data_IF_750772523993
#
_entry.id   IF_750772523993
#
_cell.length_a   1.000
_cell.length_b   1.000
_cell.length_c   1.000
_cell.angle_alpha   90.00
_cell.angle_beta   90.00
_cell.angle_gamma   90.00
#
_symmetry.space_group_name_H-M   'P 1'
#
loop_
_entity.id
_entity.type
_entity.pdbx_description
1 polymer ?
#
# COMPACT_ATOMS: atom_id res chain seq x y z
N UNK A 1 33.21 -8.02 -45.05
CA UNK A 1 31.65 -6.61 -44.51
C UNK A 1 31.27 -7.96 -43.78
N UNK A 2 31.91 -7.83 -42.40
CA UNK A 2 30.84 -8.25 -41.31
C UNK A 2 30.04 -8.16 -41.32
N UNK A 3 28.45 -8.14 -41.22
CA UNK A 3 27.56 -7.52 -40.86
C UNK A 3 27.72 -7.84 -39.16
N UNK A 4 27.99 -7.47 -38.14
CA UNK A 4 27.68 -7.22 -36.82
C UNK A 4 25.89 -7.26 -36.74
N UNK A 5 26.15 -8.57 -36.43
CA UNK A 5 24.38 -9.25 -36.31
C UNK A 5 24.36 -8.50 -34.62
N UNK A 6 23.44 -7.51 -34.56
CA UNK A 6 23.37 -6.77 -32.98
C UNK A 6 22.33 -7.55 -32.46
N UNK A 7 22.52 -9.17 -31.95
CA UNK A 7 20.96 -9.45 -31.32
C UNK A 7 20.68 -9.10 -30.10
N UNK A 8 20.17 -7.56 -30.30
CA UNK A 8 19.48 -7.14 -28.95
C UNK A 8 18.74 -8.08 -28.27
N UNK A 9 19.44 -9.24 -27.34
CA UNK A 9 18.32 -9.55 -26.29
C UNK A 9 17.36 -9.05 -26.11
N UNK A 10 16.49 -9.36 -26.25
CA UNK A 10 14.95 -9.18 -26.07
C UNK A 10 14.55 -9.68 -24.75
N UNK A 11 15.03 -9.14 -23.39
CA UNK A 11 14.13 -9.87 -22.51
C UNK A 11 12.89 -9.42 -22.82
N UNK A 12 12.11 -10.23 -23.06
CA UNK A 12 10.43 -10.40 -22.65
C UNK A 12 10.34 -10.87 -21.84
N UNK A 13 9.89 -10.53 -20.76
CA UNK A 13 9.70 -11.33 -19.42
C UNK A 13 8.30 -11.29 -19.68
N UNK A 14 8.13 -12.44 -20.12
CA UNK A 14 6.91 -13.33 -20.33
C UNK A 14 6.46 -13.84 -19.02
N UNK A 15 5.23 -13.50 -19.09
CA UNK A 15 3.95 -12.99 -18.26
C UNK A 15 3.47 -14.47 -18.15
N UNK A 16 2.91 -15.19 -17.39
CA UNK A 16 2.12 -16.21 -18.08
C UNK A 16 1.09 -16.20 -18.35
N UNK A 17 0.16 -14.91 -18.80
CA UNK A 17 -0.54 -14.09 -19.40
C UNK A 17 -0.49 -14.17 -20.74
N UNK A 18 0.66 -14.11 -20.98
CA UNK A 18 1.25 -13.58 -22.31
C UNK A 18 1.28 -12.12 -22.35
N UNK A 19 1.43 -11.20 -21.60
CA UNK A 19 1.34 -10.13 -21.34
C UNK A 19 2.58 -9.28 -21.26
N UNK A 20 3.25 -8.72 -21.99
CA UNK A 20 4.18 -7.41 -22.02
C UNK A 20 3.77 -6.50 -20.89
N UNK A 21 4.98 -6.14 -20.08
CA UNK A 21 4.84 -5.09 -18.74
C UNK A 21 4.19 -4.06 -19.32
N UNK A 22 3.25 -3.43 -18.75
CA UNK A 22 2.66 -2.02 -19.11
C UNK A 22 2.94 -1.39 -18.10
N UNK A 23 3.48 0.15 -18.14
CA UNK A 23 3.93 1.40 -17.87
C UNK A 23 2.13 1.84 -16.64
N UNK A 24 1.13 1.81 -17.60
CA UNK A 24 -0.21 2.17 -16.99
C UNK A 24 -0.57 1.66 -15.85
N UNK A 25 0.02 -0.30 -15.98
CA UNK A 25 -0.47 -1.31 -15.40
C UNK A 25 -0.25 -1.04 -13.79
N UNK A 26 1.55 -0.60 -14.20
CA UNK A 26 2.91 -0.58 -12.36
C UNK A 26 2.17 1.15 -12.12
N UNK A 27 2.13 2.26 -12.78
CA UNK A 27 1.72 3.18 -12.47
C UNK A 27 0.89 3.44 -11.52
N UNK A 28 -0.58 2.97 -12.06
CA UNK A 28 -1.84 2.88 -11.56
C UNK A 28 -1.58 2.17 -9.72
N UNK A 29 -1.51 0.65 -10.05
CA UNK A 29 -1.04 0.22 -8.83
C UNK A 29 -0.39 0.94 -7.68
N UNK A 30 0.70 1.35 -8.61
CA UNK A 30 1.90 2.16 -7.53
C UNK A 30 1.60 3.15 -6.70
N UNK A 31 0.95 4.29 -7.23
CA UNK A 31 0.10 5.20 -7.28
C UNK A 31 -0.98 4.99 -5.92
N UNK A 32 -1.87 4.36 -6.64
CA UNK A 32 -2.70 4.57 -5.26
C UNK A 32 -1.89 3.37 -4.13
N UNK A 33 -0.74 3.14 -4.15
CA UNK A 33 -0.63 2.61 -2.58
C UNK A 33 0.01 3.64 -2.30
N UNK A 34 0.86 4.68 -2.79
CA UNK A 34 1.07 5.95 -2.31
C UNK A 34 0.32 6.80 -1.58
N UNK A 35 -1.00 6.69 -1.97
CA UNK A 35 -1.79 7.65 -1.89
C UNK A 35 -2.88 7.12 -0.88
N UNK A 36 -2.45 5.57 -0.60
CA UNK A 36 -3.30 4.97 0.70
C UNK A 36 -2.42 5.08 1.80
N UNK A 37 -1.01 5.14 1.17
CA UNK A 37 -0.01 5.40 2.72
C UNK A 37 0.04 6.60 3.28
N UNK A 38 -0.46 8.23 2.53
CA UNK A 38 -1.17 9.42 3.22
C UNK A 38 -2.04 9.00 3.19
N UNK A 39 -3.46 8.64 3.33
CA UNK A 39 -4.58 7.93 3.65
C UNK A 39 -4.87 7.60 5.22
N UNK A 40 -3.61 6.29 5.35
CA UNK A 40 -3.59 5.72 6.40
C UNK A 40 -2.59 6.82 7.64
N UNK A 41 -1.46 7.26 7.10
CA UNK A 41 -0.61 8.34 7.94
C UNK A 41 -1.78 9.49 8.60
N UNK A 42 -2.59 9.82 7.59
CA UNK A 42 -3.10 10.98 7.74
C UNK A 42 -4.52 10.44 8.87
N UNK A 43 -4.82 9.12 8.85
CA UNK A 43 -5.61 9.35 10.02
C UNK A 43 -5.54 8.66 11.19
N UNK A 44 -4.47 8.52 11.64
CA UNK A 44 -3.30 8.70 12.76
C UNK A 44 -3.45 9.73 13.30
N UNK A 45 -3.10 11.05 12.43
CA UNK A 45 -3.11 12.58 12.80
C UNK A 45 -4.26 12.87 13.23
N UNK A 46 -5.22 12.33 12.83
CA UNK A 46 -7.03 12.61 13.02
C UNK A 46 -7.32 12.46 14.58
N UNK A 47 -6.25 11.16 14.87
CA UNK A 47 -6.74 11.38 16.18
C UNK A 47 -6.23 11.97 17.41
N UNK A 48 -4.89 12.66 16.98
CA UNK A 48 -3.90 13.50 17.96
C UNK A 48 -5.05 14.77 17.66
N UNK A 49 -5.03 15.49 16.65
CA UNK A 49 -6.14 16.54 16.77
C UNK A 49 -7.76 16.63 17.13
N UNK A 50 -7.69 15.30 17.36
CA UNK A 50 -9.16 15.60 18.70
C UNK A 50 -9.03 15.52 19.54
N UNK A 51 -7.73 14.78 19.97
CA UNK A 51 -6.98 14.54 21.56
C UNK A 51 -6.54 16.42 21.76
N UNK A 52 -6.08 17.48 21.24
CA UNK A 52 -5.96 18.77 21.48
C UNK A 52 -7.22 19.24 21.51
N UNK A 53 -8.24 19.08 20.47
CA UNK A 53 -9.37 19.74 20.59
C UNK A 53 -9.89 19.41 21.58
N UNK A 54 -10.01 18.35 22.54
CA UNK A 54 -10.82 18.42 23.29
C UNK A 54 -12.06 17.17 23.28
N UNK A 55 -11.93 16.90 21.80
CA UNK A 55 -13.05 15.93 21.88
C UNK A 55 -13.10 14.35 22.24
N UNK A 56 -11.74 14.52 22.43
CA UNK A 56 -10.81 12.51 22.41
C UNK A 56 -11.58 12.82 24.10
N UNK A 57 -11.26 13.78 24.95
CA UNK A 57 -11.38 13.18 26.29
C UNK A 57 -12.86 13.44 26.82
N UNK A 58 -13.97 13.91 26.20
CA UNK A 58 -15.37 13.90 26.23
C UNK A 58 -15.89 12.35 25.43
N UNK A 59 -15.23 11.73 25.05
CA UNK A 59 -15.43 10.47 24.01
C UNK A 59 -15.43 9.13 24.99
N UNK A 60 -13.90 9.51 25.75
CA UNK A 60 -13.63 8.64 26.95
C UNK A 60 -14.32 8.44 28.21
N UNK A 61 -14.68 9.48 28.52
CA UNK A 61 -16.13 9.80 29.93
C UNK A 61 -17.43 8.93 29.30
N UNK A 62 -17.53 8.89 28.52
CA UNK A 62 -18.99 8.04 27.76
C UNK A 62 -18.78 6.87 28.33
N UNK A 63 -20.12 5.73 28.88
CA UNK A 63 -20.29 4.70 28.99
C UNK A 63 -19.77 3.23 28.22
N UNK A 64 -18.73 4.11 27.12
CA UNK A 64 -17.86 2.69 26.17
C UNK A 64 -16.34 2.65 26.18
N UNK A 65 -16.25 1.55 26.50
CA UNK A 65 -14.85 1.05 26.03
C UNK A 65 -14.04 2.19 25.24
N UNK A 66 -13.11 2.48 25.62
CA UNK A 66 -11.91 2.73 24.90
C UNK A 66 -11.26 2.24 23.73
N UNK A 67 -11.13 1.29 23.54
CA UNK A 67 -11.41 0.27 22.55
C UNK A 67 -11.77 0.35 21.53
N UNK A 68 -13.50 0.30 22.21
CA UNK A 68 -14.45 0.74 20.75
C UNK A 68 -14.07 2.10 20.23
N UNK A 69 -13.73 3.45 20.84
CA UNK A 69 -13.55 4.28 20.44
C UNK A 69 -12.45 4.51 19.02
N UNK A 70 -11.22 3.69 19.21
CA UNK A 70 -10.14 3.11 18.90
C UNK A 70 -10.30 2.12 17.58
N UNK A 71 -10.91 1.15 17.70
CA UNK A 71 -11.28 0.54 16.24
C UNK A 71 -12.53 1.30 15.81
N UNK A 72 -13.28 1.59 16.06
CA UNK A 72 -14.37 2.87 15.20
C UNK A 72 -13.80 3.89 14.52
N UNK A 73 -12.68 4.50 15.55
CA UNK A 73 -11.82 5.31 14.30
C UNK A 73 -11.09 5.11 12.55
N UNK A 74 -10.26 3.45 13.71
CA UNK A 74 -9.44 2.69 12.43
C UNK A 74 -10.38 2.12 11.35
N UNK A 75 -11.09 1.98 12.01
CA UNK A 75 -12.45 1.04 10.68
C UNK A 75 -12.78 2.29 10.18
N UNK A 76 -12.59 3.31 10.62
CA UNK A 76 -13.02 4.85 9.53
C UNK A 76 -12.11 4.65 8.06
N UNK A 77 -10.63 4.69 8.61
CA UNK A 77 -9.63 4.74 7.93
C UNK A 77 -9.57 3.77 7.16
N UNK A 78 -9.79 2.51 8.06
CA UNK A 78 -9.46 1.30 6.74
C UNK A 78 -10.98 1.83 5.53
N UNK A 79 -12.04 2.08 6.25
CA UNK A 79 -13.15 2.69 5.23
C UNK A 79 -13.01 3.12 3.79
N UNK A 80 -12.12 4.43 4.74
CA UNK A 80 -11.86 5.51 3.69
C UNK A 80 -10.37 4.77 2.58
N UNK A 81 -9.35 4.10 3.29
CA UNK A 81 -8.61 3.71 2.50
C UNK A 81 -9.51 1.98 1.41
N UNK A 82 -10.34 1.56 1.87
CA UNK A 82 -10.64 0.92 0.73
C UNK A 82 -11.56 1.66 -0.33
N UNK A 83 -12.63 2.58 -0.18
CA UNK A 83 -13.17 3.77 -0.96
C UNK A 83 -12.22 4.24 -2.03
N UNK A 84 -11.52 4.64 -1.63
CA UNK A 84 -10.19 5.16 -1.77
C UNK A 84 -9.66 4.65 -3.38
N UNK A 85 -8.64 3.05 -3.03
CA UNK A 85 -8.43 2.46 -3.83
C UNK A 85 -9.04 1.79 -4.79
N UNK A 86 -10.35 1.32 -4.67
CA UNK A 86 -10.94 0.89 -5.72
C UNK A 86 -12.21 1.88 -6.64
N UNK A 87 -11.75 3.22 -6.03
CA UNK A 87 -11.87 4.29 -6.97
C UNK A 87 -10.96 4.47 -7.50
N UNK A 88 -9.80 4.65 -7.59
CA UNK A 88 -8.69 4.51 -8.41
C UNK A 88 -8.47 3.05 -9.04
N UNK A 89 -8.66 2.13 -8.90
CA UNK A 89 -8.76 0.69 -9.43
C UNK A 89 -10.32 1.15 -10.80
N UNK A 90 -11.22 1.06 -10.53
CA UNK A 90 -12.39 1.53 -11.39
C UNK A 90 -12.10 2.72 -12.25
N UNK A 91 -11.32 3.93 -11.66
CA UNK A 91 -11.48 4.90 -12.86
C UNK A 91 -9.80 4.63 -13.54
N UNK A 92 -8.82 4.19 -13.30
CA UNK A 92 -7.94 3.59 -14.34
C UNK A 92 -8.20 2.45 -14.83
N UNK A 93 -8.99 1.49 -14.53
CA UNK A 93 -9.46 0.57 -15.43
C UNK A 93 -10.14 0.90 -16.44
N UNK A 94 -10.50 1.45 -16.20
CA UNK A 94 -11.44 3.02 -17.44
C UNK A 94 -10.63 3.17 -18.58
N UNK A 95 -9.45 3.72 -18.19
CA UNK A 95 -8.29 4.36 -18.93
C UNK A 95 -7.51 2.77 -19.25
N UNK A 96 -7.89 1.67 -19.35
CA UNK A 96 -7.52 0.75 -19.91
C UNK A 96 -6.33 -0.03 -18.79
N UNK A 97 -6.04 0.00 -17.79
CA UNK A 97 -5.16 -0.34 -16.49
C UNK A 97 -5.86 -1.63 -16.59
N UNK A 98 -5.16 -3.03 -16.28
CA UNK A 98 -5.15 -3.91 -15.50
C UNK A 98 -4.50 -4.41 -14.64
N UNK A 99 -5.29 -4.92 -13.87
CA UNK A 99 -5.12 -5.19 -12.08
C UNK A 99 -5.42 -6.30 -11.89
N UNK A 100 -5.65 -7.49 -12.82
CA UNK A 100 -5.74 -8.84 -12.47
C UNK A 100 -7.50 -9.09 -12.21
N UNK A 101 -7.46 -10.47 -11.97
CA UNK A 101 -9.13 -10.82 -11.78
C UNK A 101 -9.70 -9.66 -10.76
N UNK A 102 -11.26 -9.58 -10.86
CA UNK A 102 -11.80 -8.81 -9.65
C UNK A 102 -12.02 -9.37 -7.92
N UNK A 103 -12.01 -10.46 -8.03
CA UNK A 103 -11.98 -11.04 -6.47
C UNK A 103 -10.63 -11.27 -5.60
N UNK A 104 -9.60 -11.37 -6.63
CA UNK A 104 -8.31 -11.52 -5.81
C UNK A 104 -7.80 -9.85 -5.72
N UNK A 105 -8.43 -8.85 -6.28
CA UNK A 105 -8.21 -7.43 -6.42
C UNK A 105 -8.63 -7.07 -5.50
N UNK A 106 -10.22 -7.32 -4.80
CA UNK A 106 -10.52 -6.64 -4.01
C UNK A 106 -9.85 -7.42 -2.35
N UNK A 107 -9.74 -8.75 -2.50
CA UNK A 107 -8.86 -9.02 -1.32
C UNK A 107 -7.16 -8.57 -1.40
N UNK A 108 -6.93 -8.23 -2.22
CA UNK A 108 -5.71 -7.87 -1.86
C UNK A 108 -5.55 -6.13 -1.60
N UNK A 109 -6.46 -5.65 -2.19
CA UNK A 109 -6.73 -4.46 -1.49
C UNK A 109 -7.00 -3.84 -0.23
N UNK A 110 -8.37 -4.92 0.70
CA UNK A 110 -8.62 -5.01 1.57
C UNK A 110 -7.41 -5.01 2.73
N UNK A 111 -6.39 -6.31 2.34
CA UNK A 111 -5.33 -6.75 3.07
C UNK A 111 -4.68 -5.63 3.07
N UNK A 112 -4.20 -5.08 2.09
CA UNK A 112 -3.11 -4.04 1.58
C UNK A 112 -3.48 -2.88 3.12
N UNK A 113 -4.95 -2.17 2.66
CA UNK A 113 -5.68 -1.13 3.46
C UNK A 113 -5.48 -1.25 5.05
N UNK A 114 -5.38 -2.54 5.55
CA UNK A 114 -5.61 -3.02 6.96
C UNK A 114 -3.99 -2.77 7.40
N UNK A 115 -2.96 -3.69 6.52
CA UNK A 115 -1.88 -2.99 6.92
C UNK A 115 -1.42 -1.67 7.24
N UNK A 116 -1.23 -0.83 5.87
CA UNK A 116 -1.04 0.42 5.61
C UNK A 116 -1.90 1.10 6.91
N UNK A 117 -3.39 0.54 7.55
CA UNK A 117 -4.02 1.51 8.78
C UNK A 117 -2.81 1.33 9.74
N UNK A 118 -2.60 0.13 10.28
CA UNK A 118 -1.78 -0.34 11.28
C UNK A 118 -0.04 0.91 11.35
N UNK A 119 0.84 1.27 10.33
CA UNK A 119 1.80 2.01 9.94
C UNK A 119 0.98 3.45 10.28
N UNK A 120 -0.08 3.78 9.93
CA UNK A 120 -0.47 5.25 10.73
C UNK A 120 -0.88 5.10 11.50
N UNK A 121 -1.36 4.19 12.51
CA UNK A 121 -1.81 3.93 14.02
C UNK A 121 -0.17 3.85 15.07
N UNK A 122 0.94 3.26 14.11
CA UNK A 122 1.97 3.49 14.86
C UNK A 122 2.82 5.27 14.77
N UNK A 123 2.42 5.39 13.63
CA UNK A 123 2.87 7.01 13.10
C UNK A 123 2.08 8.14 14.33
N UNK A 124 0.83 7.68 14.65
CA UNK A 124 0.33 8.75 15.57
C UNK A 124 0.44 8.30 17.14
N UNK A 125 0.65 6.75 17.56
CA UNK A 125 1.31 6.38 18.83
C UNK A 125 2.93 6.93 18.74
N UNK A 126 3.77 7.08 18.52
CA UNK A 126 5.23 8.02 18.28
C UNK A 126 5.17 9.55 18.25
N UNK A 127 3.62 10.09 17.92
CA UNK A 127 3.38 11.43 18.14
C UNK A 127 3.10 12.11 19.02
N UNK A 128 3.42 13.01 19.06
CA UNK A 128 2.84 13.91 19.92
C UNK A 128 1.96 14.73 20.11
N UNK A 129 1.78 15.85 18.82
CA UNK A 129 0.70 16.65 18.20
C UNK A 129 0.55 16.21 17.03
N UNK A 130 -0.37 16.65 16.39
CA UNK A 130 -0.84 16.63 15.26
C UNK A 130 0.33 16.98 13.73
N UNK A 131 0.98 18.21 14.33
CA UNK A 131 2.14 18.37 13.15
C UNK A 131 3.30 18.04 12.90
N UNK A 132 3.62 16.89 14.10
CA UNK A 132 4.36 16.04 14.35
C UNK A 132 4.23 14.60 13.54
N UNK A 133 2.64 14.63 14.07
CA UNK A 133 2.22 13.14 13.15
C UNK A 133 2.38 13.18 11.55
N UNK A 134 1.66 14.67 11.32
CA UNK A 134 2.20 14.81 9.52
C UNK A 134 3.45 14.82 8.70
N UNK A 135 4.38 15.51 9.64
CA UNK A 135 5.57 15.31 9.33
C UNK A 135 6.18 13.73 9.27
N UNK A 136 6.34 12.80 10.22
CA UNK A 136 6.54 11.81 10.41
C UNK A 136 5.90 11.12 9.54
N UNK A 137 4.44 11.44 8.90
CA UNK A 137 3.67 10.12 8.16
C UNK A 137 3.93 10.73 6.63
N UNK A 138 4.39 12.01 6.00
CA UNK A 138 4.93 11.81 5.20
C UNK A 138 6.56 11.63 5.33
N UNK A 139 7.48 11.25 5.88
CA UNK A 139 8.56 11.23 5.79
C UNK A 139 8.74 9.39 5.96
N UNK A 140 7.80 8.58 6.64
CA UNK A 140 7.65 7.31 6.22
C UNK A 140 7.17 7.23 4.92
N UNK A 141 6.11 7.79 4.83
CA UNK A 141 5.32 7.31 3.56
C UNK A 141 6.50 7.50 2.16
N UNK A 142 7.09 8.69 2.43
CA UNK A 142 7.68 8.82 1.18
C UNK A 142 9.12 7.80 0.76
N UNK A 143 9.61 7.63 2.12
CA UNK A 143 10.68 6.95 2.35
C UNK A 143 10.32 5.15 1.67
N UNK A 144 9.36 4.74 2.25
CA UNK A 144 8.76 3.88 2.22
C UNK A 144 8.34 3.79 0.64
N UNK A 145 8.05 5.08 0.23
CA UNK A 145 7.46 4.41 -1.59
C UNK A 145 9.02 4.47 -2.06
N UNK A 146 9.65 5.42 -1.88
CA UNK A 146 11.45 5.63 -2.75
C UNK A 146 12.34 3.88 -2.64
N UNK A 147 11.73 3.39 -1.42
CA UNK A 147 13.04 1.55 -1.28
C UNK A 147 12.12 0.84 -1.75
N UNK A 148 10.23 0.80 -1.71
CA UNK A 148 9.64 -0.09 -2.31
C UNK A 148 9.56 -0.33 -3.77
N UNK A 149 9.65 0.65 -4.21
CA UNK A 149 10.01 0.61 -6.13
C UNK A 149 8.51 1.26 -6.41
N UNK A 150 8.31 2.10 -5.57
CA UNK A 150 6.76 2.82 -6.08
C UNK A 150 6.65 3.71 -7.36
N UNK A 151 8.19 4.43 -7.29
CA UNK A 151 8.19 5.30 -8.49
C UNK A 151 9.27 4.54 -9.41
N UNK A 152 10.01 3.53 -9.49
CA UNK A 152 10.91 3.20 -10.22
C UNK A 152 10.46 1.29 -10.12
N UNK A 153 10.36 0.89 -11.02
CA UNK A 153 10.44 -0.96 -10.63
C UNK A 153 11.26 -1.47 -10.30
N UNK A 154 11.20 -2.03 -9.19
CA UNK A 154 12.23 -2.69 -8.01
C UNK A 154 13.22 -3.63 -8.38
N UNK A 155 12.98 -3.99 -9.81
CA UNK A 155 13.82 -4.47 -10.46
C UNK A 155 15.36 -4.07 -10.97
N UNK A 156 15.05 -2.48 -10.70
CA UNK A 156 16.40 -1.59 -11.09
C UNK A 156 16.92 -1.15 -9.61
N UNK A 157 16.35 -1.17 -8.59
CA UNK A 157 17.01 -1.13 -7.40
C UNK A 157 17.93 -1.66 -6.79
N UNK A 158 19.20 -1.92 -6.06
CA UNK A 158 20.13 -2.41 -5.59
C UNK A 158 19.49 -3.38 -4.58
N UNK A 159 20.22 -4.66 -4.90
CA UNK A 159 19.36 -5.82 -3.92
C UNK A 159 19.24 -5.59 -2.84
N UNK A 160 19.94 -4.80 -1.70
CA UNK A 160 20.21 -4.39 -0.48
C UNK A 160 18.77 -3.39 -0.11
N UNK A 161 18.81 -2.66 -1.51
CA UNK A 161 17.22 -1.82 -0.72
C UNK A 161 16.37 -2.91 -1.52
N UNK A 162 16.07 -3.58 -1.99
CA UNK A 162 14.33 -4.58 -2.45
C UNK A 162 14.51 -5.15 -1.06
N UNK A 163 15.88 -5.83 -0.49
CA UNK A 163 15.57 -6.49 0.75
C UNK A 163 15.13 -5.70 1.70
N UNK A 164 15.78 -4.31 2.20
CA UNK A 164 15.24 -3.76 3.39
C UNK A 164 13.76 -2.97 2.88
N UNK A 165 13.20 -3.07 2.19
CA UNK A 165 11.56 -2.44 1.03
C UNK A 165 10.56 -3.66 1.51
N UNK A 166 11.03 -4.77 2.12
CA UNK A 166 10.08 -5.53 2.39
C UNK A 166 9.87 -5.34 3.86
N UNK A 167 9.87 -4.40 4.49
CA UNK A 167 9.78 -4.02 5.74
C UNK A 167 8.32 -3.25 5.81
N UNK A 168 8.33 -2.97 4.47
CA UNK A 168 7.17 -1.61 4.19
C UNK A 168 5.67 -2.66 3.55
N UNK A 169 4.89 -1.93 3.77
CA UNK A 169 3.16 -2.84 3.01
C UNK A 169 3.33 -2.69 1.68
N UNK A 170 4.22 -1.42 0.79
CA UNK A 170 4.15 -0.64 -0.28
C UNK A 170 4.72 -1.90 -1.06
N UNK A 171 6.04 -2.63 -0.34
CA UNK A 171 6.56 -3.45 -1.22
C UNK A 171 5.47 -4.66 -1.70
N UNK A 172 5.28 -4.97 -0.22
CA UNK A 172 4.13 -6.40 -1.08
C UNK A 172 2.80 -6.01 -1.51
N UNK A 173 2.58 -4.86 -1.50
CA UNK A 173 1.55 -4.07 -2.70
C UNK A 173 1.67 -4.09 -3.86
N UNK A 174 2.96 -3.89 -4.31
CA UNK A 174 3.95 -4.06 -5.71
C UNK A 174 3.50 -5.41 -6.16
N UNK A 175 4.26 -6.27 -5.06
CA UNK A 175 4.53 -7.05 -5.46
C UNK A 175 2.93 -8.22 -5.88
N UNK A 176 2.25 -7.86 -4.68
CA UNK A 176 0.61 -8.61 -4.90
C UNK A 176 0.50 -8.34 -6.30
N UNK A 177 0.29 -6.57 -6.57
CA UNK A 177 -0.67 -6.34 -7.89
C UNK A 177 0.30 -6.56 -9.26
N UNK A 178 1.62 -6.56 -9.26
CA UNK A 178 2.47 -7.51 -9.87
C UNK A 178 1.88 -9.21 -10.70
N UNK A 179 2.42 -9.91 -9.41
CA UNK A 179 1.62 -11.19 -9.36
C UNK A 179 0.06 -11.12 -10.38
N UNK A 180 -0.71 -10.50 -9.43
CA UNK A 180 -2.44 -10.50 -9.97
C UNK A 180 -2.21 -9.88 -11.93
N UNK A 181 -1.75 -8.97 -12.26
CA UNK A 181 -1.37 -8.48 -13.53
C UNK A 181 -0.56 -9.32 -14.73
N UNK A 182 0.13 -10.59 -13.47
CA UNK A 182 0.73 -11.54 -14.32
C UNK A 182 -0.56 -12.60 -14.77
N UNK A 183 -1.38 -12.51 -13.79
CA UNK A 183 -2.18 -13.72 -14.00
C UNK A 183 -2.40 -14.43 -12.54
N UNK A 184 -2.13 -14.69 -11.91
CA UNK A 184 -1.13 -15.29 -11.06
C UNK A 184 -2.43 -16.02 -10.51
N UNK A 185 -3.60 -15.44 -10.31
CA UNK A 185 -4.75 -15.00 -8.94
C UNK A 185 -4.48 -15.41 -8.00
N UNK A 186 -5.63 -15.94 -7.13
CA UNK A 186 -5.71 -16.07 -5.47
C UNK A 186 -4.70 -16.83 -5.14
N UNK A 187 -4.46 -17.98 -5.88
CA UNK A 187 -3.56 -18.73 -5.10
C UNK A 187 -1.86 -18.20 -4.99
N UNK A 188 -1.62 -17.45 -6.62
CA UNK A 188 0.15 -16.65 -6.41
C UNK A 188 -0.11 -15.80 -5.67
N UNK A 189 -1.03 -15.22 -4.79
CA UNK A 189 -0.75 -14.16 -3.88
C UNK A 189 -1.36 -14.33 -2.32
N UNK A 190 -1.48 -15.63 -1.80
CA UNK A 190 -1.13 -16.58 -0.97
C UNK A 190 -0.14 -16.25 -0.25
N UNK A 191 0.80 -16.16 -0.93
CA UNK A 191 2.40 -16.30 0.25
C UNK A 191 2.82 -14.42 0.26
N UNK A 192 2.58 -13.69 -0.43
CA UNK A 192 2.65 -12.15 0.07
C UNK A 192 1.15 -11.74 0.93
N UNK A 193 0.51 -12.15 0.61
CA UNK A 193 -1.25 -12.06 1.79
C UNK A 193 -0.60 -12.53 3.38
N UNK A 194 0.30 -13.55 3.30
CA UNK A 194 0.81 -14.01 4.05
C UNK A 194 1.90 -13.58 5.13
N UNK A 195 2.83 -12.63 4.34
CA UNK A 195 3.82 -11.36 5.10
C UNK A 195 3.21 -10.36 5.43
N UNK A 196 2.15 -9.85 4.51
CA UNK A 196 1.43 -8.75 4.73
C UNK A 196 0.65 -8.96 6.06
N UNK A 197 0.08 -10.28 6.50
CA UNK A 197 -0.74 -10.32 7.90
C UNK A 197 0.57 -10.00 8.78
N UNK A 198 1.59 -11.27 8.77
CA UNK A 198 2.70 -11.00 9.32
C UNK A 198 3.29 -9.40 9.84
N UNK A 199 3.50 -8.45 8.95
CA UNK A 199 3.21 -7.13 9.13
C UNK A 199 2.32 -6.57 9.27
N UNK A 200 1.27 -6.89 9.17
CA UNK A 200 -0.26 -6.22 10.16
C UNK A 200 -0.30 -6.51 11.55
N UNK A 201 0.30 -7.72 11.99
CA UNK A 201 0.65 -7.91 13.90
C UNK A 201 1.55 -7.49 14.14
N UNK A 202 2.63 -6.98 13.23
CA UNK A 202 3.81 -6.43 13.82
C UNK A 202 3.69 -4.70 14.15
N UNK A 203 2.45 -4.37 13.18
CA UNK A 203 1.81 -2.86 13.51
C UNK A 203 1.27 -2.35 14.45
N UNK A 204 0.28 -3.37 14.71
CA UNK A 204 -1.17 -3.35 16.30
C UNK A 204 -0.16 -4.06 17.10
#
# INVERSE_FOLDING_TARGET
TAEADSTLVRLEVTSTTGRAFSWLDYSAASMAILFLMFTATSGGRTLLTEREGGTLPRLLVAPIPATTVLVGKMAGVVLTGVLQVTILWIATGLIGAYWGDPLPVVVAIVALVICATGVGALVAAWSKTPGQANAIGTAVTLTAAAISGTFFPRMNLPQWVQTISLVTPNAWGIEIFAALQSGQGIVGILPFLGWLALLTLGYY
#
